data_IF_242158259324
#
_entry.id   IF_242158259324
#
_cell.length_a   1.000
_cell.length_b   1.000
_cell.length_c   1.000
_cell.angle_alpha   90.00
_cell.angle_beta   90.00
_cell.angle_gamma   90.00
#
_symmetry.space_group_name_H-M   'P 1'
#
loop_
_entity.id
_entity.type
_entity.pdbx_description
1 polymer ?
#
# COMPACT_ATOMS: atom_id res chain seq x y z
N UNK A 1 5.43 -0.34 -26.56
CA UNK A 1 6.88 -1.07 -26.10
C UNK A 1 5.63 -2.63 -27.04
N UNK A 2 6.78 -3.29 -27.56
CA UNK A 2 6.13 -4.25 -28.51
C UNK A 2 6.68 -6.08 -27.93
N UNK A 3 5.99 -6.86 -28.07
CA UNK A 3 6.28 -8.32 -26.81
C UNK A 3 6.00 -9.09 -28.33
N UNK A 4 6.67 -9.99 -28.83
CA UNK A 4 6.70 -10.88 -29.56
C UNK A 4 6.74 -12.23 -29.34
N UNK A 5 5.86 -13.41 -29.38
CA UNK A 5 6.18 -14.91 -28.79
C UNK A 5 6.97 -15.50 -30.17
N UNK A 6 8.20 -15.84 -30.22
CA UNK A 6 8.59 -16.69 -30.95
C UNK A 6 9.14 -17.55 -30.68
N UNK A 7 8.76 -18.93 -30.82
CA UNK A 7 9.44 -20.36 -30.62
C UNK A 7 8.90 -20.63 -29.40
N UNK A 8 7.96 -19.65 -28.42
CA UNK A 8 7.47 -20.09 -27.54
C UNK A 8 8.19 -19.14 -26.42
N UNK A 9 9.43 -18.52 -26.80
CA UNK A 9 9.87 -17.09 -26.13
C UNK A 9 9.47 -15.71 -26.23
N UNK A 10 9.35 -15.16 -25.53
CA UNK A 10 8.71 -14.00 -25.44
C UNK A 10 10.34 -12.73 -25.67
N UNK A 11 10.23 -11.96 -26.23
CA UNK A 11 11.33 -11.21 -27.12
C UNK A 11 10.17 -9.38 -26.97
N UNK A 12 11.39 -8.17 -26.50
CA UNK A 12 10.90 -7.11 -26.73
C UNK A 12 11.44 -6.51 -27.91
N UNK A 13 10.54 -6.05 -28.74
CA UNK A 13 10.90 -5.13 -30.01
C UNK A 13 10.60 -3.38 -29.58
N UNK A 14 11.59 -2.66 -30.08
CA UNK A 14 11.04 -1.30 -29.93
C UNK A 14 10.73 -0.51 -30.93
N UNK A 15 10.58 -0.73 -31.91
CA UNK A 15 10.15 -0.05 -33.35
C UNK A 15 9.49 -0.75 -33.76
N UNK A 16 8.69 -0.28 -34.47
CA UNK A 16 7.14 -0.59 -35.18
C UNK A 16 7.93 -0.98 -36.79
N UNK A 17 8.75 -0.31 -37.19
CA UNK A 17 9.21 -1.05 -38.37
C UNK A 17 9.82 -2.38 -38.19
N UNK A 18 10.27 -2.93 -37.16
CA UNK A 18 11.24 -4.52 -37.33
C UNK A 18 9.86 -5.38 -37.48
N UNK A 19 8.14 -4.86 -37.00
CA UNK A 19 7.16 -5.56 -37.32
C UNK A 19 6.79 -6.09 -38.69
N UNK A 20 7.00 -4.43 -39.50
CA UNK A 20 6.45 -4.47 -40.88
C UNK A 20 7.69 -5.17 -41.59
N UNK A 21 9.10 -5.02 -41.15
CA UNK A 21 9.81 -6.43 -42.02
C UNK A 21 9.55 -7.39 -41.76
N UNK A 22 8.62 -8.03 -40.93
CA UNK A 22 8.80 -9.65 -40.21
C UNK A 22 8.44 -9.71 -41.82
N UNK A 23 9.07 -11.67 -42.02
CA UNK A 23 8.26 -12.42 -43.44
C UNK A 23 6.87 -12.96 -43.23
N UNK A 24 5.80 -12.73 -44.17
CA UNK A 24 4.93 -12.92 -44.09
C UNK A 24 3.76 -12.12 -43.34
N UNK A 25 4.59 -10.09 -42.98
CA UNK A 25 3.25 -9.42 -42.71
C UNK A 25 2.68 -8.75 -43.66
N UNK A 26 1.15 -8.53 -43.36
CA UNK A 26 0.99 -7.73 -44.35
C UNK A 26 -0.57 -6.36 -43.25
N UNK A 27 -0.35 -5.52 -43.78
CA UNK A 27 -1.18 -4.17 -43.36
C UNK A 27 -2.52 -4.57 -44.06
N UNK A 28 -3.27 -5.70 -45.06
CA UNK A 28 -4.54 -5.32 -45.83
C UNK A 28 -4.73 -6.89 -45.64
N UNK A 29 -4.93 -7.92 -44.67
CA UNK A 29 -5.32 -8.97 -44.22
C UNK A 29 -6.92 -9.00 -44.95
N UNK A 30 -7.44 -9.95 -45.73
CA UNK A 30 -8.74 -10.51 -45.40
C UNK A 30 -9.51 -11.41 -44.53
N UNK A 31 -9.76 -10.94 -43.34
CA UNK A 31 -10.27 -11.93 -42.31
C UNK A 31 -11.26 -13.43 -42.75
N UNK A 32 -11.91 -12.89 -43.65
CA UNK A 32 -12.85 -14.36 -44.03
C UNK A 32 -12.39 -15.17 -45.03
N UNK A 33 -10.99 -15.14 -45.13
CA UNK A 33 -9.89 -15.82 -46.40
C UNK A 33 -9.15 -16.46 -45.27
N UNK A 34 -9.24 -16.04 -43.97
CA UNK A 34 -8.04 -16.71 -43.17
C UNK A 34 -8.79 -17.42 -42.05
N UNK A 35 -7.95 -18.09 -41.33
CA UNK A 35 -8.06 -19.00 -40.24
C UNK A 35 -6.73 -18.02 -39.37
N UNK A 36 -7.21 -18.05 -37.95
CA UNK A 36 -6.18 -17.68 -36.72
C UNK A 36 -5.12 -18.87 -36.77
N UNK A 37 -4.14 -19.02 -36.73
CA UNK A 37 -3.78 -19.89 -36.42
C UNK A 37 -2.73 -19.18 -34.88
N UNK A 38 -2.14 -18.21 -34.82
CA UNK A 38 -2.12 -17.99 -33.39
C UNK A 38 -1.50 -16.09 -32.94
N UNK A 39 -1.72 -16.09 -31.95
CA UNK A 39 -1.69 -14.66 -31.24
C UNK A 39 0.47 -14.96 -31.26
N UNK A 40 0.85 -14.08 -31.80
CA UNK A 40 2.77 -14.05 -31.85
C UNK A 40 3.18 -12.73 -31.26
N UNK A 41 2.43 -12.41 -30.90
CA UNK A 41 2.48 -11.03 -30.29
C UNK A 41 1.66 -9.77 -29.83
N UNK A 42 2.26 -8.82 -28.88
CA UNK A 42 1.24 -7.83 -28.25
C UNK A 42 2.13 -6.36 -28.86
N UNK A 43 0.98 -5.11 -28.86
CA UNK A 43 2.05 -3.98 -28.94
C UNK A 43 0.88 -2.95 -27.99
N UNK A 44 1.80 -2.47 -27.28
CA UNK A 44 1.08 -1.16 -26.80
C UNK A 44 2.11 0.31 -27.21
N UNK A 45 1.30 1.01 -27.82
CA UNK A 45 2.31 2.45 -28.10
C UNK A 45 1.47 3.32 -27.89
N UNK A 46 1.78 4.96 -27.34
CA UNK A 46 1.43 5.85 -27.33
C UNK A 46 0.72 6.41 -28.83
N UNK A 47 1.62 6.11 -30.41
CA UNK A 47 1.28 6.46 -31.11
C UNK A 47 0.29 5.44 -32.12
N UNK A 48 -0.95 5.78 -32.82
CA UNK A 48 -1.77 4.65 -33.38
C UNK A 48 -1.05 3.81 -34.20
N UNK A 49 -1.37 2.64 -34.50
CA UNK A 49 -1.14 1.77 -35.52
C UNK A 49 -2.61 1.65 -36.27
N UNK A 50 -2.61 1.73 -37.73
CA UNK A 50 -3.34 1.17 -38.34
C UNK A 50 -4.07 -0.22 -38.35
N UNK A 51 -5.28 -0.79 -37.64
CA UNK A 51 -5.40 -2.55 -38.34
C UNK A 51 -5.56 -2.43 -39.40
N UNK A 52 -4.61 -4.18 -39.64
CA UNK A 52 -3.74 -4.55 -40.63
C UNK A 52 -5.34 -5.31 -41.42
N UNK A 53 -6.20 -5.44 -40.69
CA UNK A 53 -7.10 -5.89 -41.52
C UNK A 53 -8.07 -5.37 -42.76
N UNK A 54 -8.49 -5.09 -44.09
CA UNK A 54 -8.74 -4.69 -44.89
C UNK A 54 -10.35 -4.09 -44.88
N UNK A 55 -11.12 -4.42 -43.84
CA UNK A 55 -12.19 -3.97 -43.51
C UNK A 55 -12.31 -3.20 -42.41
N UNK A 56 -11.26 -2.59 -41.97
CA UNK A 56 -11.49 -2.06 -40.79
C UNK A 56 -10.12 -0.72 -40.99
N UNK A 57 -8.67 -0.94 -41.08
CA UNK A 57 -8.23 0.08 -41.13
C UNK A 57 -7.95 1.47 -39.88
N UNK A 58 -8.63 0.69 -38.84
CA UNK A 58 -8.85 2.27 -37.96
C UNK A 58 -7.75 2.11 -36.74
N UNK A 59 -7.13 3.21 -36.86
CA UNK A 59 -6.04 3.16 -35.66
C UNK A 59 -6.13 2.96 -34.59
N UNK A 60 -5.03 2.35 -34.20
CA UNK A 60 -5.71 2.07 -32.67
C UNK A 60 -4.00 1.72 -31.87
N UNK A 61 -4.13 1.94 -30.34
CA UNK A 61 -2.69 2.44 -29.43
C UNK A 61 -2.29 1.08 -29.16
N UNK A 62 -3.37 -0.03 -29.26
CA UNK A 62 -2.98 -1.48 -28.59
C UNK A 62 -3.30 -2.48 -29.43
N UNK A 63 -2.67 -3.61 -29.52
CA UNK A 63 -3.36 -5.00 -30.23
C UNK A 63 -2.52 -5.95 -29.99
N UNK A 64 -2.86 -6.63 -30.62
CA UNK A 64 -2.29 -8.20 -31.17
C UNK A 64 -1.81 -8.01 -32.31
N UNK A 65 -0.90 -9.27 -32.67
CA UNK A 65 -0.12 -9.21 -33.83
C UNK A 65 -0.25 -11.23 -34.00
N UNK A 66 -0.92 -11.35 -35.33
CA UNK A 66 -1.78 -12.61 -35.53
C UNK A 66 -0.89 -13.52 -36.55
N UNK A 67 -0.65 -14.53 -36.67
CA UNK A 67 -0.45 -15.27 -37.62
C UNK A 67 -1.61 -15.92 -37.89
N UNK A 68 -1.83 -16.28 -39.35
CA UNK A 68 -2.61 -17.32 -39.94
C UNK A 68 -2.15 -18.27 -39.90
N UNK A 69 -2.94 -19.43 -40.59
CA UNK A 69 -2.55 -21.13 -40.30
C UNK A 69 -1.93 -21.16 -41.97
N UNK A 70 -2.09 -20.10 -42.68
CA UNK A 70 -1.43 -19.91 -44.14
C UNK A 70 -0.31 -19.05 -43.83
N UNK A 71 0.18 -18.85 -42.56
CA UNK A 71 1.32 -17.98 -42.79
C UNK A 71 1.36 -16.75 -42.82
N UNK A 72 0.27 -16.05 -43.07
CA UNK A 72 0.24 -14.58 -42.81
C UNK A 72 0.23 -14.11 -41.37
N UNK A 73 1.25 -12.82 -41.74
CA UNK A 73 1.09 -12.03 -40.28
C UNK A 73 0.51 -10.45 -40.42
N UNK A 74 -0.40 -10.33 -39.28
CA UNK A 74 -0.74 -9.37 -39.16
C UNK A 74 -1.09 -8.25 -38.06
N UNK A 75 -1.22 -7.25 -37.58
CA UNK A 75 -1.78 -6.33 -36.59
C UNK A 75 -3.03 -5.87 -36.60
N UNK A 76 -3.75 -6.20 -35.24
CA UNK A 76 -5.54 -6.35 -34.67
C UNK A 76 -5.95 -5.85 -33.55
N UNK A 77 -6.43 -5.20 -34.13
CA UNK A 77 -7.29 -4.43 -32.19
C UNK A 77 -8.15 -5.78 -31.45
N UNK A 78 -8.37 -5.38 -30.53
CA UNK A 78 -8.92 -6.37 -29.57
C UNK A 78 -10.67 -6.77 -30.32
N UNK A 79 -11.35 -6.08 -30.44
CA UNK A 79 -12.59 -6.18 -30.83
C UNK A 79 -12.53 -6.44 -32.59
N UNK A 80 -11.70 -5.74 -33.42
CA UNK A 80 -11.64 -6.46 -34.47
C UNK A 80 -11.16 -8.30 -34.43
N UNK A 81 -10.12 -8.68 -33.71
CA UNK A 81 -9.99 -9.81 -33.12
C UNK A 81 -11.12 -10.95 -32.84
N UNK A 82 -11.77 -10.08 -31.81
CA UNK A 82 -12.99 -10.99 -31.00
C UNK A 82 -14.42 -11.22 -32.31
N UNK A 83 -14.60 -10.62 -33.09
CA UNK A 83 -15.37 -9.97 -33.98
C UNK A 83 -15.10 -10.52 -35.08
N UNK A 84 -14.37 -11.00 -35.86
CA UNK A 84 -13.78 -12.00 -37.57
C UNK A 84 -13.12 -13.27 -36.87
N UNK A 85 -12.75 -13.74 -35.91
CA UNK A 85 -11.60 -15.08 -35.35
C UNK A 85 -12.77 -15.35 -33.77
N UNK A 86 -13.33 -14.65 -33.48
CA UNK A 86 -14.17 -15.20 -32.57
C UNK A 86 -13.39 -15.63 -31.40
N UNK A 87 -14.08 -17.21 -30.43
CA UNK A 87 -13.74 -17.76 -29.18
C UNK A 87 -12.38 -17.80 -29.69
N UNK A 88 -11.53 -18.26 -30.45
CA UNK A 88 -10.21 -18.54 -30.85
C UNK A 88 -9.35 -17.43 -30.01
N UNK A 89 -9.47 -16.61 -30.53
CA UNK A 89 -9.04 -15.21 -30.43
C UNK A 89 -9.00 -14.65 -29.46
N UNK A 90 -10.04 -14.75 -28.52
CA UNK A 90 -10.30 -14.57 -27.30
C UNK A 90 -9.28 -15.16 -26.22
N UNK A 91 -10.01 -16.52 -26.25
CA UNK A 91 -9.16 -17.33 -25.72
C UNK A 91 -7.56 -17.60 -25.72
N UNK A 92 -7.00 -17.44 -26.65
CA UNK A 92 -5.81 -17.40 -27.47
C UNK A 92 -4.80 -15.90 -26.76
N UNK A 93 -5.42 -14.75 -26.64
CA UNK A 93 -5.09 -13.70 -26.77
C UNK A 93 -5.01 -13.71 -24.80
N UNK A 94 -5.57 -14.09 -24.19
CA UNK A 94 -6.17 -14.74 -22.77
C UNK A 94 -4.94 -14.90 -22.25
N UNK A 95 -4.79 -16.29 -23.06
CA UNK A 95 -3.61 -17.17 -22.55
C UNK A 95 -2.39 -16.35 -22.96
N UNK A 96 -2.26 -15.73 -24.17
CA UNK A 96 -1.09 -14.53 -23.79
C UNK A 96 -0.83 -13.35 -22.82
N UNK A 97 -1.85 -12.86 -22.60
CA UNK A 97 -1.50 -11.88 -21.63
C UNK A 97 -1.05 -12.38 -20.23
N UNK A 98 -1.75 -13.71 -19.64
CA UNK A 98 -1.14 -14.65 -18.83
C UNK A 98 0.01 -15.29 -19.10
N UNK A 99 0.67 -15.22 -20.24
CA UNK A 99 1.93 -15.75 -20.11
C UNK A 99 2.97 -14.67 -19.81
N UNK A 100 2.55 -13.59 -20.75
CA UNK A 100 3.63 -11.95 -20.37
C UNK A 100 3.35 -11.64 -18.88
N UNK A 101 2.07 -11.97 -18.09
CA UNK A 101 2.27 -11.66 -17.31
C UNK A 101 3.12 -12.10 -16.38
N UNK A 102 2.83 -13.54 -16.67
CA UNK A 102 3.88 -14.70 -15.58
C UNK A 102 5.49 -14.05 -15.57
N UNK A 103 5.71 -13.98 -17.01
CA UNK A 103 7.13 -13.80 -17.15
C UNK A 103 7.20 -12.15 -16.56
N UNK A 104 6.59 -11.20 -16.39
CA UNK A 104 7.09 -9.85 -16.08
C UNK A 104 7.07 -10.42 -14.52
N UNK A 105 6.13 -11.15 -14.00
CA UNK A 105 6.29 -11.64 -12.30
C UNK A 105 7.50 -12.00 -11.68
N UNK A 106 7.73 -12.93 -12.84
CA UNK A 106 9.18 -13.89 -12.31
C UNK A 106 10.09 -12.87 -12.56
N UNK A 107 10.30 -11.84 -13.27
CA UNK A 107 11.19 -11.09 -13.59
C UNK A 107 11.63 -10.22 -12.43
N UNK A 108 10.07 -9.73 -11.80
CA UNK A 108 9.92 -8.99 -10.51
C UNK A 108 10.58 -9.46 -9.16
N UNK A 109 10.32 -10.94 -9.35
CA UNK A 109 10.60 -11.70 -7.90
C UNK A 109 12.19 -12.01 -8.08
N UNK A 110 12.64 -12.16 -9.79
CA UNK A 110 13.72 -12.65 -9.17
C UNK A 110 15.02 -11.47 -9.20
N UNK A 111 14.70 -9.97 -9.67
CA UNK A 111 15.09 -8.90 -8.96
C UNK A 111 14.69 -8.67 -7.16
N UNK A 112 13.84 -9.01 -6.85
CA UNK A 112 13.41 -8.67 -5.60
C UNK A 112 14.08 -9.44 -4.66
N UNK A 113 14.34 -10.58 -5.26
CA UNK A 113 15.49 -11.95 -4.63
C UNK A 113 16.53 -11.85 -4.01
N UNK A 114 17.65 -10.79 -4.76
CA UNK A 114 18.83 -10.62 -5.56
C UNK A 114 18.83 -9.35 -4.19
N UNK A 115 17.68 -8.85 -4.07
CA UNK A 115 17.70 -7.56 -3.09
C UNK A 115 17.10 -7.81 -1.45
N UNK A 116 16.90 -9.39 -1.24
CA UNK A 116 16.51 -9.15 -0.06
C UNK A 116 17.16 -8.95 0.89
N UNK A 117 18.46 -9.27 1.26
CA UNK A 117 19.68 -8.78 2.33
C UNK A 117 19.90 -7.47 2.33
N UNK A 118 19.53 -6.42 1.02
CA UNK A 118 19.40 -5.15 1.42
C UNK A 118 18.12 -4.53 2.22
N UNK A 119 17.08 -5.40 1.98
CA UNK A 119 15.82 -5.21 2.77
C UNK A 119 15.78 -5.27 3.94
N UNK A 120 16.15 -6.70 4.24
CA UNK A 120 16.97 -7.04 5.87
C UNK A 120 17.34 -6.26 6.75
N UNK A 121 18.62 -5.31 6.04
CA UNK A 121 19.25 -4.82 6.57
C UNK A 121 18.76 -3.22 7.24
N UNK A 122 17.57 -2.77 5.51
CA UNK A 122 17.61 -2.09 6.40
C UNK A 122 15.94 -2.06 7.26
N UNK A 123 15.62 -3.21 7.61
CA UNK A 123 14.30 -2.96 8.35
C UNK A 123 15.22 -3.22 9.43
N UNK A 124 16.30 -3.88 10.28
CA UNK A 124 17.26 -4.05 11.24
C UNK A 124 17.35 -2.17 11.59
N UNK A 125 17.83 -2.20 10.53
CA UNK A 125 18.05 -0.05 10.85
C UNK A 125 16.97 0.08 11.64
N UNK A 126 15.93 0.29 11.09
CA UNK A 126 14.48 0.71 11.35
C UNK A 126 14.45 0.21 12.87
N UNK A 127 14.80 -0.38 13.10
CA UNK A 127 14.23 -1.79 13.97
C UNK A 127 15.26 -1.52 15.52
N UNK A 128 16.11 -1.41 15.17
CA UNK A 128 17.59 -1.23 16.21
C UNK A 128 18.42 0.51 16.46
N UNK A 129 18.06 1.20 15.10
CA UNK A 129 18.36 2.75 15.84
C UNK A 129 18.03 3.02 16.50
N UNK A 130 18.32 4.26 17.39
CA UNK A 130 17.98 4.38 18.90
C UNK A 130 16.98 5.37 18.64
N UNK A 131 15.83 5.21 19.88
CA UNK A 131 14.50 5.18 19.55
C UNK A 131 13.74 4.64 18.38
N UNK A 132 14.44 3.51 17.71
CA UNK A 132 14.01 2.67 16.73
C UNK A 132 12.70 1.70 16.94
N UNK A 133 12.22 1.39 15.80
CA UNK A 133 10.85 0.33 15.87
C UNK A 133 10.64 -0.44 17.05
N UNK A 134 12.06 -1.00 17.68
CA UNK A 134 11.59 -1.88 18.92
C UNK A 134 11.29 -1.56 20.05
N UNK A 135 11.99 0.22 20.33
CA UNK A 135 12.08 0.97 21.38
C UNK A 135 10.36 1.52 21.91
N UNK A 136 9.90 2.10 20.51
CA UNK A 136 9.15 2.62 20.07
C UNK A 136 7.70 1.76 20.17
N UNK A 137 7.50 0.46 19.95
CA UNK A 137 6.64 -0.57 20.02
C UNK A 137 6.41 -1.07 21.30
N UNK A 138 7.66 -1.16 22.08
CA UNK A 138 7.57 -1.42 23.50
C UNK A 138 7.04 -0.01 24.11
N UNK A 139 7.32 1.23 24.17
CA UNK A 139 6.86 2.29 25.12
C UNK A 139 5.19 2.71 24.58
N UNK A 140 4.91 2.63 23.54
CA UNK A 140 3.58 2.51 22.79
C UNK A 140 2.63 1.53 23.03
N UNK A 141 2.98 0.37 23.54
CA UNK A 141 2.62 -0.76 23.89
C UNK A 141 2.42 -0.73 25.40
N UNK A 142 3.43 0.24 26.09
CA UNK A 142 3.15 0.31 27.53
C UNK A 142 2.03 1.04 27.84
N UNK A 143 1.83 2.39 26.90
CA UNK A 143 0.59 3.69 26.97
C UNK A 143 -0.56 2.35 26.90
N UNK A 144 -0.59 1.40 25.86
CA UNK A 144 -2.15 1.22 25.63
C UNK A 144 -2.42 -0.32 27.41
N UNK A 145 -1.23 -0.39 28.06
CA UNK A 145 -1.84 -1.40 28.77
C UNK A 145 -2.18 -0.40 30.32
N UNK A 146 -3.27 -0.67 31.20
CA UNK A 146 -3.91 -0.56 32.14
C UNK A 146 -2.53 -0.87 33.62
N UNK A 147 -1.94 -1.93 33.22
CA UNK A 147 -1.11 -2.36 34.15
C UNK A 147 0.18 -1.57 34.77
N UNK A 148 0.59 -0.69 33.38
CA UNK A 148 1.80 -0.09 33.80
C UNK A 148 1.37 1.62 33.45
N UNK A 149 0.14 1.98 32.45
CA UNK A 149 -0.50 3.10 32.93
C UNK A 149 -1.99 3.58 33.52
N UNK A 150 -2.18 4.86 34.28
CA UNK A 150 -3.43 4.54 34.75
C UNK A 150 -4.04 4.25 34.13
N UNK A 151 -5.46 3.87 34.56
CA UNK A 151 -6.28 3.38 33.23
C UNK A 151 -7.09 4.51 32.89
N UNK A 152 -7.49 5.90 33.72
CA UNK A 152 -7.37 7.05 33.07
C UNK A 152 -6.81 7.44 31.81
N UNK A 153 -5.84 7.26 32.09
CA UNK A 153 -4.91 7.84 30.93
C UNK A 153 -4.89 6.53 29.66
N UNK A 154 -4.61 6.01 30.12
CA UNK A 154 -5.19 4.56 28.63
C UNK A 154 -6.09 4.53 28.14
N UNK A 155 -7.54 4.88 28.76
CA UNK A 155 -9.06 5.57 28.33
C UNK A 155 -8.92 6.35 27.61
N UNK A 156 -8.13 7.68 28.06
CA UNK A 156 -7.91 9.35 27.10
C UNK A 156 -7.22 8.98 26.01
N UNK A 157 -6.20 8.37 25.52
CA UNK A 157 -5.54 8.40 24.87
C UNK A 157 -5.90 7.21 23.85
N UNK A 158 -6.63 6.12 24.20
CA UNK A 158 -7.85 5.65 23.31
C UNK A 158 -8.93 6.55 22.57
N UNK A 159 -9.71 6.79 23.46
CA UNK A 159 -10.38 8.50 23.01
C UNK A 159 -9.89 9.17 21.90
N UNK A 160 -8.80 9.74 22.53
CA UNK A 160 -8.14 10.29 21.55
C UNK A 160 -8.11 9.93 20.01
N UNK A 161 -7.52 8.51 19.74
CA UNK A 161 -6.98 7.61 18.95
C UNK A 161 -8.36 7.86 18.28
N UNK A 162 -9.67 7.29 18.81
CA UNK A 162 -10.96 7.03 18.09
C UNK A 162 -11.39 8.09 17.30
N UNK A 163 -11.38 9.59 17.86
CA UNK A 163 -11.36 10.76 17.81
C UNK A 163 -10.63 11.36 16.15
N UNK A 164 -9.17 11.00 16.47
CA UNK A 164 -8.16 10.90 15.60
C UNK A 164 -7.76 12.84 15.87
N UNK A 165 -8.33 12.97 17.30
CA UNK A 165 -7.74 14.37 17.43
C UNK A 165 -6.45 14.44 18.78
N UNK A 166 -5.72 15.40 18.00
CA UNK A 166 -4.20 15.38 19.11
C UNK A 166 -4.49 16.53 20.25
N UNK A 167 -5.72 17.34 20.39
CA UNK A 167 -6.15 17.93 21.68
C UNK A 167 -6.59 17.00 22.67
N UNK A 168 -5.59 17.16 23.65
CA UNK A 168 -5.97 16.89 24.93
C UNK A 168 -6.78 17.93 25.93
N UNK A 169 -8.11 17.38 26.04
CA UNK A 169 -8.81 18.71 26.87
C UNK A 169 -8.73 18.31 28.54
N UNK A 170 -9.68 19.26 29.04
CA UNK A 170 -9.78 19.45 30.78
C UNK A 170 -11.22 19.93 30.96
N UNK A 171 -11.55 18.76 31.97
CA UNK A 171 -12.85 19.44 32.40
C UNK A 171 -12.72 20.89 33.34
N UNK A 172 -13.19 21.99 33.20
CA UNK A 172 -13.61 23.16 33.99
C UNK A 172 -15.13 23.85 34.52
N UNK A 173 -14.97 23.88 35.46
CA UNK A 173 -16.69 24.79 35.76
C UNK A 173 -16.47 26.00 34.64
N UNK A 174 -17.53 26.20 34.47
CA UNK A 174 -17.77 27.01 33.20
C UNK A 174 -18.35 28.35 34.18
N UNK A 175 -17.65 29.42 33.74
CA UNK A 175 -17.72 30.81 34.75
C UNK A 175 -19.01 31.31 34.39
N UNK A 176 -19.77 32.22 34.92
CA UNK A 176 -20.96 32.96 34.91
C UNK A 176 -21.75 33.88 33.64
N UNK A 177 -20.22 34.05 33.39
CA UNK A 177 -20.85 34.64 32.02
C UNK A 177 -20.69 33.67 30.61
N UNK A 178 -19.92 32.57 30.58
CA UNK A 178 -20.04 31.09 29.57
C UNK A 178 -21.52 30.67 30.06
N UNK A 179 -22.17 30.41 31.32
CA UNK A 179 -23.07 30.16 31.26
C UNK A 179 -24.64 30.96 30.79
N UNK A 180 -24.04 32.44 31.06
CA UNK A 180 -25.21 33.29 30.88
C UNK A 180 -25.57 33.44 29.24
N UNK A 181 -24.01 33.02 28.52
CA UNK A 181 -24.23 32.92 26.88
C UNK A 181 -24.91 31.78 26.14
N UNK A 182 -24.79 30.32 26.88
CA UNK A 182 -24.89 29.09 26.59
C UNK A 182 -26.43 29.37 27.28
N UNK A 183 -26.98 29.67 27.85
CA UNK A 183 -28.24 30.15 28.33
C UNK A 183 -29.38 30.47 27.49
N UNK A 184 -28.48 32.12 27.03
CA UNK A 184 -28.79 33.05 25.97
C UNK A 184 -29.62 31.96 24.73
N UNK A 185 -28.18 31.37 24.34
CA UNK A 185 -28.13 30.34 22.81
C UNK A 185 -29.14 29.66 23.00
N UNK A 186 -29.64 29.04 24.37
CA UNK A 186 -30.45 27.67 24.13
C UNK A 186 -32.16 27.90 24.97
N UNK A 187 -32.20 29.33 24.90
CA UNK A 187 -33.79 29.92 25.61
C UNK A 187 -33.53 29.09 26.89
N UNK A 188 -33.06 28.33 26.92
CA UNK A 188 -33.42 27.48 28.68
C UNK A 188 -32.52 27.66 29.75
N UNK A 189 -32.60 27.63 31.07
CA UNK A 189 -31.64 27.47 32.12
C UNK A 189 -30.63 26.11 32.43
N UNK A 190 -29.40 26.29 32.49
CA UNK A 190 -28.21 25.12 32.51
C UNK A 190 -28.29 24.50 34.12
N UNK A 191 -28.13 23.64 34.10
CA UNK A 191 -28.00 22.61 35.54
C UNK A 191 -26.59 23.21 36.22
N UNK A 192 -26.64 23.68 37.32
CA UNK A 192 -24.97 24.20 37.64
C UNK A 192 -24.32 22.72 38.60
N UNK A 193 -23.18 22.77 39.06
CA UNK A 193 -22.19 23.36 38.40
C UNK A 193 -22.18 23.20 36.79
N UNK A 194 -22.14 23.33 35.34
CA UNK A 194 -21.99 23.41 34.52
C UNK A 194 -20.08 23.33 34.28
N UNK A 195 -20.20 22.01 33.22
CA UNK A 195 -18.47 21.56 33.32
C UNK A 195 -18.57 22.15 31.87
N UNK A 196 -17.60 22.58 31.00
CA UNK A 196 -16.78 22.98 29.77
C UNK A 196 -15.49 22.21 29.50
N UNK A 197 -15.32 21.82 28.37
CA UNK A 197 -13.85 21.09 28.05
C UNK A 197 -13.14 22.12 27.55
N UNK A 198 -12.14 22.45 27.82
CA UNK A 198 -11.18 23.69 27.56
C UNK A 198 -9.80 22.81 26.76
N UNK A 199 -9.06 22.86 25.64
CA UNK A 199 -7.96 22.21 25.34
C UNK A 199 -6.83 22.55 26.11
N UNK A 200 -5.92 21.90 26.95
CA UNK A 200 -5.16 21.96 27.97
C UNK A 200 -3.32 21.77 27.33
N UNK A 201 -3.24 20.99 26.03
CA UNK A 201 -2.63 20.55 25.20
C UNK A 201 -2.89 20.08 23.61
N UNK A 202 -1.87 19.50 22.93
CA UNK A 202 -1.69 19.46 21.86
C UNK A 202 -0.59 17.91 21.63
N UNK A 203 -1.37 16.65 21.93
CA UNK A 203 -0.25 15.69 22.03
C UNK A 203 0.09 15.13 20.48
N UNK A 204 1.83 15.30 20.04
CA UNK A 204 2.08 15.28 18.75
C UNK A 204 2.02 13.97 19.21
N UNK A 205 2.43 13.17 17.32
CA UNK A 205 2.95 11.76 17.36
C UNK A 205 1.87 11.04 17.93
N UNK A 206 0.42 11.65 17.78
CA UNK A 206 -0.35 10.46 18.44
C UNK A 206 -1.20 9.46 16.92
N UNK A 207 -0.32 9.61 16.15
CA UNK A 207 -0.25 8.64 14.77
C UNK A 207 0.44 7.40 14.97
N UNK A 208 1.20 7.04 16.02
CA UNK A 208 2.26 5.92 16.46
C UNK A 208 1.32 4.86 17.24
N UNK A 209 -0.11 5.42 17.27
CA UNK A 209 -0.86 4.63 18.51
C UNK A 209 -2.06 3.99 17.68
N UNK A 210 -1.90 4.82 16.10
CA UNK A 210 -3.07 4.01 15.10
C UNK A 210 -3.16 2.15 14.80
N UNK A 211 -3.94 1.75 14.34
CA UNK A 211 -3.72 0.36 13.86
C UNK A 211 -2.92 0.05 12.68
N UNK A 212 -2.97 1.01 11.74
CA UNK A 212 -2.27 0.94 10.29
C UNK A 212 -0.90 0.98 10.45
N UNK A 213 -0.42 2.28 11.62
CA UNK A 213 0.72 2.53 11.63
C UNK A 213 1.38 1.19 12.86
N UNK A 214 0.84 0.45 13.50
CA UNK A 214 1.54 -0.65 13.80
C UNK A 214 3.16 -1.31 13.39
N UNK A 215 4.36 -0.95 14.15
CA UNK A 215 5.35 -1.42 13.87
C UNK A 215 5.77 -2.58 14.01
N UNK A 216 4.73 -3.28 14.60
CA UNK A 216 5.18 -5.06 14.78
C UNK A 216 4.49 -5.66 13.81
N UNK A 217 3.46 -5.55 13.45
CA UNK A 217 2.28 -5.84 11.91
C UNK A 217 3.21 -5.24 10.95
N UNK A 218 3.73 -4.07 10.31
CA UNK A 218 3.87 -3.84 9.55
C UNK A 218 5.93 -4.39 9.44
N UNK A 219 6.51 -4.64 10.23
CA UNK A 219 7.94 -4.98 9.98
C UNK A 219 8.26 -6.36 10.46
N UNK A 220 7.13 -6.71 11.01
CA UNK A 220 7.26 -8.10 11.76
C UNK A 220 6.49 -9.35 10.47
N UNK A 221 5.40 -8.81 10.75
CA UNK A 221 4.29 -9.43 9.92
C UNK A 221 4.08 -9.52 8.60
N UNK A 222 4.43 -8.64 8.17
CA UNK A 222 4.05 -8.07 6.29
C UNK A 222 5.22 -8.18 5.84
N UNK A 223 6.58 -7.67 6.59
CA UNK A 223 7.80 -7.71 5.91
C UNK A 223 8.65 -9.26 6.36
N UNK A 224 9.00 -9.31 7.62
CA UNK A 224 10.43 -10.27 7.95
C UNK A 224 9.87 -12.03 7.63
N UNK A 225 8.52 -11.79 8.11
CA UNK A 225 7.75 -13.91 8.02
C UNK A 225 7.85 -13.60 6.63
N UNK A 226 7.50 -12.59 5.76
CA UNK A 226 6.94 -13.20 4.84
C UNK A 226 8.08 -12.73 3.49
N UNK A 227 9.53 -11.99 3.95
CA UNK A 227 10.79 -12.38 3.77
C UNK A 227 11.53 -13.69 3.90
N UNK A 228 11.05 -14.58 5.08
CA UNK A 228 11.28 -15.80 5.09
C UNK A 228 10.53 -16.63 4.34
N UNK A 229 9.41 -17.01 4.33
CA UNK A 229 8.82 -17.73 3.52
C UNK A 229 9.17 -17.30 1.94
N UNK A 230 9.87 -16.24 1.28
CA UNK A 230 9.95 -16.05 0.08
C UNK A 230 11.43 -16.55 -0.16
N UNK A 231 12.50 -16.12 0.88
CA UNK A 231 13.50 -17.25 0.13
C UNK A 231 13.72 -18.71 0.26
N UNK A 232 12.16 -19.19 0.75
CA UNK A 232 12.35 -20.91 0.40
C UNK A 232 11.57 -21.16 -1.19
N UNK A 233 11.43 -20.27 -1.38
CA UNK A 233 10.58 -20.26 -3.02
C UNK A 233 10.85 -20.51 -3.89
N UNK A 234 11.24 -21.40 -4.60
CA UNK A 234 11.80 -21.55 -6.20
C UNK A 234 10.79 -20.36 -7.09
N UNK A 235 11.62 -19.75 -7.68
CA UNK A 235 10.27 -18.58 -8.43
C UNK A 235 9.93 -19.28 -9.85
N UNK A 236 11.35 -20.00 -10.41
CA UNK A 236 10.81 -20.93 -11.75
C UNK A 236 9.48 -21.97 -11.98
N UNK A 237 9.24 -22.27 -11.05
CA UNK A 237 8.69 -23.44 -10.70
C UNK A 237 7.33 -23.10 -9.69
N UNK A 238 6.50 -21.81 -9.52
CA UNK A 238 5.78 -21.00 -9.21
C UNK A 238 4.31 -21.07 -10.33
N UNK A 239 3.72 -21.37 -10.28
CA UNK A 239 1.95 -21.30 -10.89
C UNK A 239 1.82 -19.75 -10.78
N UNK A 240 1.35 -19.08 -11.74
CA UNK A 240 0.69 -17.76 -12.06
C UNK A 240 -0.11 -17.49 -10.76
N UNK A 241 -0.91 -17.83 -10.35
CA UNK A 241 -1.86 -17.37 -8.92
C UNK A 241 -0.54 -17.08 -7.71
N UNK A 242 0.45 -17.96 -7.41
CA UNK A 242 1.24 -17.66 -6.85
C UNK A 242 2.62 -16.56 -7.36
N UNK A 243 2.91 -16.71 -8.34
CA UNK A 243 3.30 -15.58 -8.99
C UNK A 243 2.90 -14.30 -8.92
N UNK A 244 1.49 -13.92 -9.48
CA UNK A 244 1.06 -12.99 -9.17
C UNK A 244 0.78 -12.69 -7.27
N UNK A 245 0.35 -13.80 -6.68
CA UNK A 245 0.48 -13.65 -5.33
C UNK A 245 1.69 -12.66 -4.55
N UNK A 246 3.37 -13.28 -5.05
CA UNK A 246 4.43 -12.52 -4.59
C UNK A 246 4.64 -11.23 -4.88
N UNK A 247 4.18 -10.93 -6.07
CA UNK A 247 4.66 -9.70 -6.94
C UNK A 247 3.67 -8.75 -6.54
N UNK A 248 2.64 -9.16 -5.81
CA UNK A 248 1.73 -8.14 -5.27
C UNK A 248 2.47 -7.71 -3.85
N UNK A 249 2.78 -8.96 -3.09
CA UNK A 249 3.60 -8.24 -1.89
C UNK A 249 5.05 -8.08 -2.12
N UNK A 250 5.84 -8.00 -3.30
CA UNK A 250 7.17 -7.43 -3.49
C UNK A 250 6.63 -5.76 -3.96
N UNK A 251 5.75 -5.24 -4.73
CA UNK A 251 5.29 -4.04 -4.59
C UNK A 251 4.70 -3.52 -3.59
N UNK A 252 4.14 -3.95 -2.38
CA UNK A 252 4.04 -3.56 -1.14
C UNK A 252 5.37 -3.57 -0.40
N UNK A 253 6.36 -3.75 -0.24
CA UNK A 253 7.40 -4.27 0.35
C UNK A 253 7.69 -2.57 0.54
N UNK A 254 8.13 -1.19 -0.38
CA UNK A 254 8.10 0.09 -0.61
C UNK A 254 7.04 0.68 0.09
N UNK A 255 6.00 0.79 -0.06
CA UNK A 255 4.74 1.16 0.70
C UNK A 255 4.60 0.79 2.18
N UNK A 256 4.88 0.13 2.49
CA UNK A 256 4.85 -0.74 4.03
C UNK A 256 5.98 0.00 4.96
N UNK A 257 7.19 -0.22 3.92
CA UNK A 257 8.32 0.54 4.90
C UNK A 257 8.62 1.89 4.90
N UNK A 258 8.28 2.57 4.38
CA UNK A 258 7.50 4.00 3.99
C UNK A 258 6.56 4.22 5.43
N UNK A 259 5.69 3.31 5.49
CA UNK A 259 4.69 3.81 6.44
C UNK A 259 5.52 3.78 8.11
N UNK A 260 6.17 2.24 8.27
CA UNK A 260 6.61 2.35 8.74
C UNK A 260 7.91 3.42 9.43
N UNK A 261 8.45 4.20 8.14
CA UNK A 261 9.48 5.06 8.71
C UNK A 261 8.83 6.35 9.10
N UNK A 262 7.25 6.52 8.74
CA UNK A 262 6.91 7.64 9.31
C UNK A 262 5.98 7.06 10.70
N UNK A 263 5.81 6.05 10.53
CA UNK A 263 5.38 5.52 12.26
C UNK A 263 6.37 5.36 13.16
N UNK A 264 7.61 5.15 12.76
CA UNK A 264 9.00 5.48 14.07
C UNK A 264 8.93 6.95 14.30
N UNK A 265 8.65 7.64 12.95
CA UNK A 265 8.63 9.38 13.82
C UNK A 265 7.49 9.93 14.06
N UNK A 266 6.73 9.58 13.97
CA UNK A 266 5.19 9.81 15.05
C UNK A 266 5.74 8.82 16.57
N UNK A 267 6.45 7.95 16.89
CA UNK A 267 6.96 7.50 17.68
C UNK A 267 7.68 8.24 18.24
N UNK A 268 8.74 8.86 17.96
CA UNK A 268 9.66 9.91 18.40
C UNK A 268 9.05 10.81 18.83
N UNK A 269 7.90 11.81 18.09
CA UNK A 269 7.29 12.99 18.69
C UNK A 269 6.57 12.61 19.42
N UNK A 270 5.81 11.31 20.00
CA UNK A 270 5.18 10.87 20.86
C UNK A 270 5.65 10.71 21.90
N UNK A 271 6.22 9.83 21.88
CA UNK A 271 7.69 8.96 23.37
C UNK A 271 8.56 10.30 24.18
N UNK A 272 7.94 11.96 23.92
CA UNK A 272 8.75 12.35 24.88
C UNK A 272 8.52 12.86 26.07
N UNK A 273 9.32 12.71 27.06
CA UNK A 273 8.88 13.69 28.48
C UNK A 273 7.72 14.83 28.17
N UNK A 274 8.46 15.78 27.55
CA UNK A 274 7.48 17.24 27.18
C UNK A 274 6.42 16.96 26.58
N UNK A 275 5.81 15.66 25.80
CA UNK A 275 4.99 15.88 24.68
C UNK A 275 3.67 14.97 25.63
N UNK A 276 4.52 14.41 26.67
CA UNK A 276 3.01 13.36 27.66
C UNK A 276 2.65 14.08 28.91
N UNK A 277 4.09 14.59 29.56
CA UNK A 277 3.64 15.41 30.58
C UNK A 277 2.21 16.07 30.85
N UNK A 278 1.69 16.58 29.59
CA UNK A 278 0.30 17.21 29.85
C UNK A 278 -0.50 16.28 30.40
N UNK A 279 -0.67 15.40 30.07
CA UNK A 279 -1.48 14.06 30.51
C UNK A 279 -1.94 14.30 32.44
N UNK A 280 -0.71 14.79 32.69
CA UNK A 280 -1.05 14.83 34.09
C UNK A 280 -2.35 15.41 34.92
N UNK A 281 -2.61 16.57 33.68
CA UNK A 281 -3.76 16.96 34.15
C UNK A 281 -4.92 16.48 33.80
N UNK A 282 -5.12 15.32 33.45
CA UNK A 282 -6.31 14.11 33.60
C UNK A 282 -6.38 13.03 34.96
N UNK A 283 -5.30 13.75 35.85
CA UNK A 283 -5.18 12.73 36.69
C UNK A 283 -5.51 13.73 38.38
N UNK A 284 -6.77 12.61 38.42
CA UNK A 284 -7.64 13.27 39.69
C UNK A 284 -6.44 13.69 40.63
N UNK A 285 -6.51 15.03 41.96
CA UNK A 285 -5.24 15.35 42.68
C UNK A 285 -5.64 14.26 44.04
N UNK A 286 -6.51 13.19 43.46
CA UNK A 286 -7.16 12.15 44.88
C UNK A 286 -6.32 10.84 44.83
N UNK A 287 -5.91 10.43 43.26
CA UNK A 287 -4.69 9.14 43.25
C UNK A 287 -3.31 9.19 43.10
N UNK A 288 -2.72 9.90 44.62
CA UNK A 288 -1.19 10.03 44.41
C UNK A 288 -0.11 8.77 43.51
N UNK A 289 -1.21 7.46 43.53
CA UNK A 289 -0.41 5.71 43.33
C UNK A 289 -0.62 6.46 41.45
N UNK A 290 -1.81 6.52 40.59
CA UNK A 290 -1.59 6.94 39.48
C UNK A 290 -0.21 7.88 38.44
N UNK A 291 -0.45 9.18 39.65
CA UNK A 291 0.34 10.41 39.58
C UNK A 291 2.00 9.76 39.39
N UNK A 292 2.36 9.25 40.52
CA UNK A 292 3.34 8.40 40.94
C UNK A 292 3.50 7.82 39.44
N UNK A 293 2.76 6.47 38.90
CA UNK A 293 3.05 5.63 37.80
C UNK A 293 3.49 6.16 36.63
N UNK A 294 2.01 7.24 36.43
CA UNK A 294 2.57 8.08 34.97
C UNK A 294 4.00 9.07 35.26
N UNK A 295 4.16 9.54 36.02
CA UNK A 295 5.63 9.87 36.23
C UNK A 295 6.99 9.44 36.35
N UNK A 296 6.57 8.11 37.13
CA UNK A 296 7.63 6.49 36.66
C UNK A 296 7.71 6.08 35.27
N UNK A 297 6.70 6.36 34.40
CA UNK A 297 7.13 5.96 33.26
C UNK A 297 7.33 7.36 32.62
N UNK A 298 7.35 8.57 32.86
CA UNK A 298 7.55 10.09 32.12
C UNK A 298 9.46 9.86 32.00
N UNK A 299 9.76 9.34 32.91
CA UNK A 299 11.43 9.66 33.29
C UNK A 299 11.83 8.43 32.89
N UNK A 300 11.33 7.79 31.90
CA UNK A 300 12.11 6.42 30.74
C UNK A 300 12.25 6.86 29.41
N UNK A 301 11.50 7.89 29.52
CA UNK A 301 11.11 8.74 28.09
C UNK A 301 12.27 10.01 27.76
N UNK A 302 12.96 10.32 26.49
CA UNK A 302 13.53 11.28 26.39
C UNK A 302 12.90 12.80 26.76
N UNK A 303 13.84 13.71 26.55
CA UNK A 303 12.91 14.64 27.43
C UNK A 303 12.11 15.51 26.17
#
# INVERSE_FOLDING_TARGET
>A
MITLNVNKELFKVEHWDDVLQRPGFTNNLDPTKHELGSIIGRYVFSDYVRCGLSDCHTPHGRGYLVATKDGRETNIGKDCGSKYFGVDFVEQARQFERDLEARDNREVLATAFFRLDELEARIETLRAGDHGARWIHRQVSALKNPAKIPTLITRTLEQMVRQRTRHLTASREANEKEIEQIEAMRGKKISRPYYLDEIVAEIQGLEALYQENDLRELLVVQLEEKIKEFKKVKIDDLQVKDLNRWSKWVQSIKPTLDTARDSVAFGRLLLTQSNLKPLLHKIDSADPRDEERLRGFLTTLPF
#
